data_IF_041898726566
#
_entry.id   IF_041898726566
#
_cell.length_a   1.000
_cell.length_b   1.000
_cell.length_c   1.000
_cell.angle_alpha   90.00
_cell.angle_beta   90.00
_cell.angle_gamma   90.00
#
_symmetry.space_group_name_H-M   'P 1'
#
loop_
_entity.id
_entity.type
_entity.pdbx_description
1 polymer ?
#
# COMPACT_ATOMS: atom_id res chain seq x y z
N UNK A 1 -13.50 11.30 -2.20
CA UNK A 1 -13.63 11.36 -0.84
C UNK A 1 -12.15 12.02 -0.36
N UNK A 2 -11.76 12.67 0.49
CA UNK A 2 -10.05 13.04 1.43
C UNK A 2 -9.91 11.16 1.88
N UNK A 3 -9.26 10.77 1.33
CA UNK A 3 -8.49 9.99 2.39
C UNK A 3 -8.39 9.83 3.67
N UNK A 4 -7.96 10.58 4.38
CA UNK A 4 -8.05 10.89 5.81
C UNK A 4 -9.59 10.90 6.58
N UNK A 5 -10.17 11.15 5.32
CA UNK A 5 -11.97 11.39 5.88
C UNK A 5 -12.51 10.45 5.84
N UNK A 6 -12.22 8.85 5.13
CA UNK A 6 -12.96 7.95 5.01
C UNK A 6 -12.05 6.78 4.53
N UNK A 7 -10.91 6.34 5.71
CA UNK A 7 -10.17 5.45 5.47
C UNK A 7 -11.10 4.56 5.93
N UNK A 8 -12.02 4.44 6.93
CA UNK A 8 -12.96 3.28 7.30
C UNK A 8 -13.50 2.59 6.29
N UNK A 9 -13.98 3.51 5.03
CA UNK A 9 -14.91 2.68 4.38
C UNK A 9 -14.47 2.61 2.59
N UNK A 10 -12.93 2.71 2.68
CA UNK A 10 -12.42 2.99 1.80
C UNK A 10 -12.54 0.59 0.70
N UNK A 11 -12.26 0.80 -0.53
CA UNK A 11 -12.98 -0.21 -0.88
C UNK A 11 -11.72 -0.85 -2.15
N UNK A 12 -11.58 -1.83 -2.01
CA UNK A 12 -10.07 -2.60 -2.87
C UNK A 12 -10.07 -2.26 -4.21
N UNK A 13 -9.08 -1.68 -5.27
CA UNK A 13 -8.92 -1.98 -6.12
C UNK A 13 -7.81 -2.62 -6.73
N UNK A 14 -7.74 -3.28 -8.10
CA UNK A 14 -6.59 -4.30 -8.37
C UNK A 14 -6.51 -4.16 -9.54
N UNK A 15 -4.97 -4.14 -9.73
CA UNK A 15 -4.69 -4.74 -11.22
C UNK A 15 -4.82 -5.38 -11.84
N UNK A 16 -5.71 -6.44 -11.38
CA UNK A 16 -6.19 -7.96 -12.23
C UNK A 16 -7.61 -8.21 -11.48
N UNK A 17 -8.86 -8.43 -12.25
CA UNK A 17 -9.65 -8.96 -11.19
C UNK A 17 -9.34 -10.06 -10.51
N UNK A 18 -9.74 -9.84 -9.42
CA UNK A 18 -9.25 -10.91 -8.27
C UNK A 18 -10.14 -10.49 -7.07
N UNK A 19 -10.93 -11.21 -6.32
CA UNK A 19 -11.75 -11.31 -5.01
C UNK A 19 -13.09 -10.11 -4.95
N UNK A 20 -13.55 -10.02 -6.44
CA UNK A 20 -14.81 -8.94 -6.60
C UNK A 20 -14.16 -7.44 -6.49
N UNK A 21 -12.79 -7.56 -6.47
CA UNK A 21 -12.29 -6.30 -6.39
C UNK A 21 -12.91 -5.09 -7.62
N UNK A 22 -12.54 -3.93 -7.30
CA UNK A 22 -12.61 -2.87 -8.78
C UNK A 22 -11.17 -3.14 -9.59
N UNK A 23 -11.22 -2.95 -10.93
CA UNK A 23 -10.17 -3.22 -11.54
C UNK A 23 -9.51 -1.47 -11.60
N UNK A 24 -8.63 -1.73 -11.49
CA UNK A 24 -7.54 -0.19 -11.70
C UNK A 24 -7.52 0.06 -13.31
N UNK A 25 -8.12 1.03 -13.91
CA UNK A 25 -8.66 1.44 -15.18
C UNK A 25 -6.55 1.50 -16.00
N UNK A 26 -6.54 1.52 -16.85
CA UNK A 26 -5.51 1.56 -17.88
C UNK A 26 -5.50 3.13 -18.00
N UNK A 27 -3.62 2.93 -18.02
CA UNK A 27 -2.94 4.74 -17.84
C UNK A 27 -3.23 5.32 -16.78
N UNK A 28 -3.88 4.76 -15.17
CA UNK A 28 -3.71 5.37 -13.90
C UNK A 28 -2.49 5.25 -13.18
N UNK A 29 -1.74 4.34 -13.73
CA UNK A 29 -0.98 4.24 -12.96
C UNK A 29 0.35 4.83 -14.08
N UNK A 30 1.45 5.64 -14.05
CA UNK A 30 2.14 6.27 -14.50
C UNK A 30 3.60 5.72 -14.50
N UNK A 31 3.56 6.00 -12.88
CA UNK A 31 5.23 4.80 -12.39
C UNK A 31 4.75 3.91 -11.34
N UNK A 32 5.68 3.17 -11.19
CA UNK A 32 5.83 1.68 -9.98
C UNK A 32 6.94 1.22 -9.89
N UNK A 33 7.29 1.33 -8.53
CA UNK A 33 8.41 0.72 -8.65
C UNK A 33 8.01 -0.10 -7.17
N UNK A 34 9.06 -1.58 -7.73
CA UNK A 34 9.06 -2.67 -6.96
C UNK A 34 9.85 -3.21 -6.32
N UNK A 35 9.88 -3.41 -4.36
CA UNK A 35 11.12 -4.17 -3.84
C UNK A 35 10.90 -4.79 -3.44
N UNK A 36 11.44 -6.56 -3.48
CA UNK A 36 11.18 -7.26 -2.79
C UNK A 36 12.67 -7.54 -1.52
N UNK A 37 11.79 -7.77 -0.29
CA UNK A 37 12.85 -8.13 0.77
C UNK A 37 12.46 -9.71 0.90
N UNK A 38 13.20 -10.03 2.23
CA UNK A 38 12.61 -11.34 2.94
C UNK A 38 11.91 -10.95 4.09
N UNK A 39 11.73 -9.89 4.25
CA UNK A 39 10.61 -9.51 5.47
C UNK A 39 9.23 -9.07 4.65
N UNK A 40 9.57 -8.06 3.84
CA UNK A 40 8.33 -7.08 3.02
C UNK A 40 8.54 -6.80 1.92
N UNK A 41 7.66 -6.78 0.90
CA UNK A 41 7.33 -6.17 -0.16
C UNK A 41 6.82 -4.63 -0.06
N UNK A 42 7.46 -3.76 -1.12
CA UNK A 42 7.05 -2.19 -1.02
C UNK A 42 6.77 -2.06 -2.25
N UNK A 43 6.15 -1.41 -2.31
CA UNK A 43 5.50 -0.52 -4.28
C UNK A 43 5.04 0.11 -4.01
N UNK A 44 5.36 1.58 -4.95
CA UNK A 44 4.98 2.85 -4.48
C UNK A 44 5.43 3.17 -5.99
N UNK A 45 4.82 4.52 -5.89
CA UNK A 45 4.78 5.34 -7.18
C UNK A 45 3.70 6.34 -7.47
N UNK A 46 3.38 6.60 -8.93
CA UNK A 46 2.29 8.13 -9.41
C UNK A 46 1.56 7.42 -10.11
N UNK A 47 0.18 7.97 -10.06
CA UNK A 47 -0.74 7.74 -11.17
C UNK A 47 -1.95 9.17 -10.88
N UNK A 48 -3.15 9.10 -12.00
CA UNK A 48 -4.13 9.84 -11.50
C UNK A 48 -4.97 9.28 -10.19
N UNK A 49 -5.28 9.13 -10.01
CA UNK A 49 -6.14 8.40 -8.32
C UNK A 49 -7.31 8.78 -8.43
N UNK A 50 -7.49 10.46 -9.26
CA UNK A 50 -8.95 10.96 -9.41
C UNK A 50 -9.50 9.77 -9.70
N UNK A 51 -9.42 8.82 -11.02
CA UNK A 51 -10.40 7.48 -11.33
C UNK A 51 -10.19 6.46 -10.21
N UNK A 52 -9.91 6.84 -9.22
CA UNK A 52 -10.09 5.12 -7.87
C UNK A 52 -10.71 6.18 -7.05
N UNK A 53 -11.56 7.58 -7.20
CA UNK A 53 -13.10 8.12 -6.55
C UNK A 53 -11.78 9.04 -5.42
N UNK A 54 -10.28 9.31 -5.44
CA UNK A 54 -10.42 9.74 -4.64
C UNK A 54 -10.15 11.61 -5.22
N UNK A 55 -10.58 12.74 -4.40
CA UNK A 55 -10.79 13.93 -4.32
C UNK A 55 -9.14 14.35 -5.39
N UNK A 56 -9.74 15.30 -6.02
CA UNK A 56 -8.70 15.66 -6.83
C UNK A 56 -7.99 17.15 -5.78
N UNK A 57 -6.95 17.07 -5.79
CA UNK A 57 -5.52 17.53 -4.48
C UNK A 57 -6.16 17.10 -3.40
N UNK A 58 -6.25 15.90 -2.69
CA UNK A 58 -6.15 15.10 -1.88
C UNK A 58 -4.37 14.75 -1.41
N UNK A 59 -4.09 14.94 -0.16
CA UNK A 59 -2.67 15.21 -0.01
C UNK A 59 -2.43 13.86 0.33
N UNK A 60 -3.14 13.28 1.09
CA UNK A 60 -3.31 11.76 1.39
C UNK A 60 -3.59 10.93 2.98
N UNK A 61 -4.01 10.40 3.04
CA UNK A 61 -4.10 9.60 4.73
C UNK A 61 -2.97 8.01 4.76
N UNK A 62 -3.06 7.25 6.02
CA UNK A 62 -2.74 5.90 5.81
C UNK A 62 -3.71 4.81 5.73
N UNK A 63 -3.86 3.88 5.05
CA UNK A 63 -4.57 2.75 5.46
C UNK A 63 -3.83 1.21 6.24
N UNK A 64 -4.47 0.96 7.04
CA UNK A 64 -3.84 -0.25 7.59
C UNK A 64 -4.67 -0.65 8.08
N UNK A 65 -4.14 -2.19 9.15
CA UNK A 65 -5.25 -3.09 9.47
C UNK A 65 -5.33 -2.91 11.20
N UNK A 66 -5.18 -1.63 11.72
CA UNK A 66 -5.58 -1.57 13.03
C UNK A 66 -6.73 -0.95 13.25
N UNK A 67 -6.44 0.55 12.60
CA UNK A 67 -7.28 1.73 12.67
C UNK A 67 -7.60 2.11 14.25
N UNK A 68 -8.39 2.76 14.35
CA UNK A 68 -8.56 3.54 15.73
C UNK A 68 -9.44 2.68 16.44
N UNK A 69 -10.05 1.72 15.82
CA UNK A 69 -11.39 0.44 16.57
C UNK A 69 -10.37 -0.56 16.25
N UNK A 70 -9.13 -0.61 16.06
CA UNK A 70 -8.76 -2.40 15.88
C UNK A 70 -9.34 -3.39 14.58
N UNK A 71 -10.00 -2.76 14.07
CA UNK A 71 -10.74 -3.24 13.03
C UNK A 71 -10.17 -2.50 12.01
N UNK A 72 -9.40 -2.17 11.58
CA UNK A 72 -8.69 -1.81 10.21
C UNK A 72 -8.95 -0.16 9.46
N UNK A 73 -8.14 0.38 8.92
CA UNK A 73 -9.07 1.63 8.48
C UNK A 73 -8.40 1.39 6.60
N UNK A 74 -9.11 0.63 6.02
CA UNK A 74 -10.83 0.32 6.08
C UNK A 74 -10.85 -0.69 6.56
N UNK A 75 -12.18 -1.12 7.64
CA UNK A 75 -13.05 -2.38 8.26
C UNK A 75 -12.69 -3.26 7.61
N UNK A 76 -11.69 -4.53 8.39
CA UNK A 76 -11.77 -5.65 7.40
C UNK A 76 -10.44 -5.91 5.90
N UNK A 77 -10.25 -4.60 6.05
CA UNK A 77 -8.70 -4.86 4.65
C UNK A 77 -7.94 -5.88 4.97
N UNK A 78 -7.68 -6.47 4.66
CA UNK A 78 -6.29 -7.28 4.21
C UNK A 78 -5.91 -7.57 2.52
N UNK A 79 -4.46 -7.87 2.90
CA UNK A 79 -3.69 -8.22 2.06
C UNK A 79 -4.05 -9.52 1.55
N UNK A 80 -4.21 -9.91 0.42
CA UNK A 80 -4.55 -11.01 -0.07
C UNK A 80 -3.00 -11.41 -1.41
N UNK A 81 -1.91 -12.17 -1.74
CA UNK A 81 -1.62 -12.42 -3.05
C UNK A 81 -0.81 -13.80 -3.34
N UNK A 82 -0.75 -14.09 -4.27
CA UNK A 82 -0.22 -15.17 -4.98
C UNK A 82 1.11 -14.98 -5.45
N UNK A 83 2.19 -14.36 -5.08
CA UNK A 83 2.96 -14.33 -4.88
C UNK A 83 4.38 -15.59 -4.71
N UNK A 84 3.69 -16.67 -3.49
CA UNK A 84 4.57 -17.63 -3.67
C UNK A 84 3.86 -19.03 -4.14
N UNK A 85 3.07 -18.66 -5.16
CA UNK A 85 2.47 -20.14 -5.82
C UNK A 85 1.24 -20.40 -5.52
N UNK A 86 0.81 -19.88 -4.45
CA UNK A 86 -0.70 -19.89 -3.49
C UNK A 86 -1.44 -18.98 -2.92
N UNK A 87 -2.37 -19.01 -2.73
CA UNK A 87 -3.00 -17.86 -2.07
C UNK A 87 -2.80 -17.61 -0.36
N UNK A 88 -1.93 -16.20 -0.24
CA UNK A 88 -1.96 -16.16 1.19
C UNK A 88 -2.40 -14.69 1.89
N UNK A 89 -2.61 -14.70 2.64
CA UNK A 89 -3.42 -13.31 3.33
C UNK A 89 -2.35 -12.99 4.31
N UNK A 90 -2.09 -11.62 4.55
CA UNK A 90 -0.84 -11.03 5.49
C UNK A 90 -1.83 -9.46 6.11
N UNK A 91 -1.76 -10.01 7.55
CA UNK A 91 -2.24 -9.00 8.50
C UNK A 91 -1.47 -7.62 8.32
N UNK A 92 0.03 -7.77 8.71
CA UNK A 92 0.42 -6.75 8.62
C UNK A 92 0.93 -6.03 7.56
N UNK A 93 0.14 -4.69 7.23
CA UNK A 93 0.24 -4.02 5.90
C UNK A 93 0.31 -2.39 6.06
N UNK A 94 0.76 -1.75 5.20
CA UNK A 94 0.60 0.34 5.21
C UNK A 94 0.56 0.53 4.28
N UNK A 95 -0.91 1.36 3.81
CA UNK A 95 -1.20 1.96 2.35
C UNK A 95 -0.95 3.41 2.58
N UNK A 96 -0.01 4.36 2.00
CA UNK A 96 -0.59 5.52 1.82
C UNK A 96 -1.19 5.67 0.28
N UNK A 97 -2.43 6.87 -0.02
CA UNK A 97 -3.13 6.88 -0.83
C UNK A 97 -3.28 8.50 -0.78
N UNK A 98 -2.39 9.28 -2.09
CA UNK A 98 -2.87 10.28 -2.26
C UNK A 98 -3.47 10.12 -3.92
N UNK A 99 -3.97 11.96 -3.78
CA UNK A 99 -4.55 12.15 -5.52
C UNK A 99 -3.88 11.71 -6.21
N UNK A 100 -1.93 11.96 -6.58
CA UNK A 100 -1.56 11.76 -7.59
C UNK A 100 -0.18 10.60 -7.00
N UNK A 101 -0.04 10.23 -5.97
CA UNK A 101 0.88 8.81 -5.82
C UNK A 101 0.52 8.01 -4.32
N UNK A 102 1.44 6.72 -4.42
CA UNK A 102 0.86 6.19 -3.50
C UNK A 102 2.13 5.60 -3.54
N UNK A 103 1.73 4.28 -2.10
CA UNK A 103 3.06 3.62 -1.65
C UNK A 103 1.87 2.57 -0.74
N UNK A 104 2.42 1.00 -0.85
CA UNK A 104 2.02 -0.04 -0.39
C UNK A 104 3.37 -0.56 0.34
N UNK A 105 3.58 -1.00 1.62
CA UNK A 105 4.24 -2.09 2.13
C UNK A 105 3.35 -3.21 2.92
N UNK A 106 3.73 -4.51 2.69
CA UNK A 106 2.94 -6.00 2.82
C UNK A 106 4.37 -6.49 3.73
N UNK A 107 4.42 -6.70 5.19
CA UNK A 107 4.74 -7.48 5.86
C UNK A 107 4.60 -8.89 5.65
N UNK A 108 5.26 -10.02 5.00
CA UNK A 108 4.72 -10.68 4.76
C UNK A 108 5.77 -12.14 5.66
N UNK A 109 7.02 -11.46 6.59
CA UNK A 109 7.72 -12.32 7.56
C UNK A 109 8.61 -11.55 8.63
N UNK A 110 9.49 -12.26 9.44
CA UNK A 110 9.59 -11.81 10.84
C UNK A 110 10.63 -12.54 11.39
N UNK A 111 12.01 -12.12 11.97
CA UNK A 111 13.09 -12.47 12.52
C UNK A 111 12.89 -12.67 13.95
N UNK A 112 14.06 -12.99 14.43
CA UNK A 112 14.60 -12.83 16.13
C UNK A 112 14.51 -11.36 16.38
N UNK A 113 15.36 -10.69 15.07
CA UNK A 113 15.56 -9.11 15.07
C UNK A 113 14.58 -7.84 14.81
N UNK A 114 13.80 -8.68 13.61
CA UNK A 114 12.69 -7.94 13.09
C UNK A 114 11.31 -8.21 13.11
N UNK A 115 10.73 -7.61 13.83
CA UNK A 115 8.82 -8.27 13.75
C UNK A 115 8.45 -7.43 12.68
N UNK A 116 7.36 -8.51 12.42
CA UNK A 116 6.10 -7.60 10.88
C UNK A 116 5.77 -6.03 11.20
N UNK A 117 4.77 -6.12 12.51
CA UNK A 117 4.82 -5.10 13.51
C UNK A 117 6.40 -4.00 12.77
N UNK A 118 7.27 -4.35 13.43
CA UNK A 118 8.19 -2.99 13.18
C UNK A 118 9.00 -2.84 11.62
N UNK A 119 8.34 -3.73 10.68
CA UNK A 119 8.79 -3.87 9.36
C UNK A 119 7.72 -2.61 8.75
N UNK A 120 6.55 -2.55 9.32
CA UNK A 120 4.68 -1.99 8.99
C UNK A 120 4.58 -1.12 9.69
N UNK A 121 5.40 -0.41 10.53
CA UNK A 121 5.20 0.51 11.58
C UNK A 121 4.35 1.96 11.15
N UNK A 122 2.86 1.42 11.89
CA UNK A 122 1.60 2.27 11.85
C UNK A 122 1.40 3.64 12.88
N UNK A 123 2.36 4.18 12.59
CA UNK A 123 2.28 5.76 13.75
C UNK A 123 2.54 6.42 13.39
N UNK A 124 2.91 6.31 11.66
CA UNK A 124 3.31 7.73 11.36
C UNK A 124 2.84 8.27 10.18
N UNK A 125 1.28 8.50 10.39
CA UNK A 125 0.28 8.10 9.81
C UNK A 125 -0.15 9.80 8.94
N UNK A 126 0.27 11.08 9.31
CA UNK A 126 0.50 11.94 8.54
C UNK A 126 1.71 12.47 7.33
N UNK A 127 2.99 11.29 7.81
CA UNK A 127 4.17 12.06 7.21
C UNK A 127 3.84 11.11 5.56
N UNK A 128 3.63 10.54 5.17
CA UNK A 128 3.38 10.56 3.60
C UNK A 128 4.32 9.16 3.10
N UNK A 129 4.27 9.07 2.10
CA UNK A 129 4.93 7.80 1.08
C UNK A 129 6.70 8.33 1.23
N UNK A 130 6.94 9.39 0.99
CA UNK A 130 8.83 9.41 1.05
C UNK A 130 9.54 9.19 2.45
N UNK A 131 8.45 9.43 3.41
CA UNK A 131 8.88 9.38 4.49
C UNK A 131 8.62 7.97 5.16
N UNK A 132 7.87 7.29 5.19
CA UNK A 132 7.17 5.98 5.97
C UNK A 132 7.72 4.57 4.74
N UNK A 133 8.06 4.62 3.73
CA UNK A 133 8.22 4.26 2.95
C UNK A 133 9.32 5.02 1.67
N UNK A 134 10.73 5.11 2.08
CA UNK A 134 11.58 5.55 1.78
C UNK A 134 11.77 4.32 0.43
N UNK A 135 12.40 4.86 -1.28
CA UNK A 135 12.65 4.43 -2.03
C UNK A 135 13.24 5.09 -3.40
N UNK A 136 12.50 4.43 -4.43
CA UNK A 136 12.49 4.80 -5.55
C UNK A 136 11.09 5.95 -6.20
N UNK A 137 10.96 7.15 -6.36
CA UNK A 137 10.25 7.61 -6.52
C UNK A 137 10.22 8.44 -8.14
N UNK A 138 10.85 7.45 -8.90
CA UNK A 138 10.79 8.24 -10.38
C UNK A 138 9.76 8.45 -11.26
N UNK A 139 9.14 9.49 -11.55
CA UNK A 139 8.30 9.71 -12.18
C UNK A 139 8.64 9.21 -13.87
N UNK A 140 7.33 8.49 -14.41
CA UNK A 140 7.26 7.58 -16.05
C UNK A 140 7.91 6.49 -16.24
N UNK A 141 8.22 5.92 -14.83
CA UNK A 141 8.91 4.97 -14.91
C UNK A 141 9.02 3.24 -14.20
N UNK A 142 9.32 2.44 -14.67
CA UNK A 142 8.78 1.26 -13.76
C UNK A 142 9.82 0.12 -13.37
N UNK A 143 10.34 -0.21 -12.23
CA UNK A 143 11.13 -0.76 -11.95
C UNK A 143 10.72 -1.81 -10.88
N UNK A 144 11.05 -3.07 -11.06
CA UNK A 144 11.77 -3.91 -9.67
C UNK A 144 12.79 -4.49 -9.29
N UNK A 145 13.01 -4.29 -8.18
CA UNK A 145 14.38 -5.31 -7.24
C UNK A 145 14.74 -6.00 -6.39
N UNK A 146 15.27 -6.48 -6.06
CA UNK A 146 15.64 -7.47 -4.40
C UNK A 146 16.40 -6.41 -3.86
N UNK A 147 16.16 -6.48 -2.63
CA UNK A 147 16.50 -5.92 -1.68
C UNK A 147 16.78 -6.63 -0.42
N UNK A 148 18.16 -6.02 0.51
CA UNK A 148 17.95 -6.53 1.66
C UNK A 148 16.93 -6.70 2.86
N UNK A 149 17.08 -7.24 3.94
CA UNK A 149 16.24 -7.35 5.17
C UNK A 149 16.73 -6.59 5.88
N UNK A 150 16.09 -4.97 6.04
CA UNK A 150 16.34 -4.04 6.81
C UNK A 150 18.43 -4.46 6.99
#
# INVERSE_FOLDING_TARGET
SVIGETEAEEVAWCVQPRNNARVIPDGVLTAVHFVKTPLYWQIQGFGDFTHLNIQSGDEGGELDPHGATGLGNPVGGNVTTNATGSDVSYEEWMNYMAADQFCLRICISENSTYSAANECQHTLDEMGCSWVMPGDYTADSFTECDGDSA
#
